data_IF_670060627585
#
_entry.id   IF_670060627585
#
_cell.length_a   1.000
_cell.length_b   1.000
_cell.length_c   1.000
_cell.angle_alpha   90.00
_cell.angle_beta   90.00
_cell.angle_gamma   90.00
#
_symmetry.space_group_name_H-M   'P 1'
#
loop_
_entity.id
_entity.type
_entity.pdbx_description
1 polymer ?
#
# COMPACT_ATOMS: atom_id res chain seq x y z
N UNK A 1 32.16 -3.13 -7.91
CA UNK A 1 30.57 -2.84 -7.91
C UNK A 1 31.05 -1.14 -8.31
N UNK A 2 30.88 -0.85 -9.51
CA UNK A 2 30.65 0.52 -10.21
C UNK A 2 29.77 1.88 -9.21
N UNK A 3 29.93 2.75 -8.78
CA UNK A 3 29.60 3.84 -8.13
C UNK A 3 27.96 3.72 -8.42
N UNK A 4 27.86 4.04 -9.48
CA UNK A 4 26.87 4.18 -10.83
C UNK A 4 25.87 2.69 -10.92
N UNK A 5 26.60 1.97 -10.63
CA UNK A 5 26.03 0.50 -10.35
C UNK A 5 24.85 0.33 -9.50
N UNK A 6 25.46 1.03 -8.16
CA UNK A 6 25.04 0.91 -6.84
C UNK A 6 24.04 1.72 -6.48
N UNK A 7 24.32 2.92 -7.10
CA UNK A 7 23.10 3.80 -7.32
C UNK A 7 21.82 3.11 -7.84
N UNK A 8 21.61 2.88 -9.12
CA UNK A 8 20.65 2.60 -10.23
C UNK A 8 20.08 1.52 -9.64
N UNK A 9 20.78 0.25 -8.81
CA UNK A 9 20.35 -0.86 -8.41
C UNK A 9 19.06 -0.62 -7.20
N UNK A 10 19.89 0.76 -6.11
CA UNK A 10 19.18 1.18 -5.12
C UNK A 10 18.14 1.91 -5.24
N UNK A 11 18.04 2.79 -6.58
CA UNK A 11 16.93 3.08 -6.62
C UNK A 11 15.88 2.40 -7.39
N UNK A 12 15.98 1.30 -8.16
CA UNK A 12 15.17 0.18 -8.51
C UNK A 12 14.80 -0.40 -7.47
N UNK A 13 15.61 -0.62 -6.39
CA UNK A 13 15.35 -1.69 -5.34
C UNK A 13 13.59 -0.44 -4.46
N UNK A 14 14.02 0.88 -4.37
CA UNK A 14 13.33 1.96 -3.96
C UNK A 14 12.04 1.77 -4.73
N UNK A 15 11.93 2.41 -6.06
CA UNK A 15 10.69 1.90 -6.36
C UNK A 15 9.97 0.73 -6.35
N UNK A 16 10.63 -0.75 -6.13
CA UNK A 16 9.70 -1.49 -5.74
C UNK A 16 8.87 -2.01 -4.40
N UNK A 17 10.49 -1.42 -3.34
CA UNK A 17 9.72 -0.94 -2.06
C UNK A 17 8.76 -0.38 -1.81
N UNK A 18 9.05 0.68 -2.22
CA UNK A 18 7.46 2.09 -2.97
C UNK A 18 5.96 1.38 -3.44
N UNK A 19 6.16 0.60 -3.91
CA UNK A 19 4.66 0.29 -4.53
C UNK A 19 3.63 -0.17 -3.88
N UNK A 20 3.70 -0.94 -2.86
CA UNK A 20 2.87 -2.01 -1.35
C UNK A 20 2.50 -0.50 -0.68
N UNK A 21 3.70 0.64 -0.42
CA UNK A 21 3.10 1.39 0.82
C UNK A 21 2.14 2.22 -0.52
N UNK A 22 2.81 2.50 -1.31
CA UNK A 22 1.81 4.10 -2.50
C UNK A 22 0.36 3.42 -2.43
N UNK A 23 0.07 2.13 -3.41
CA UNK A 23 -1.37 1.55 -3.12
C UNK A 23 -1.54 1.71 -2.04
N UNK A 24 -1.65 1.38 -0.47
CA UNK A 24 -1.95 1.34 0.51
C UNK A 24 -2.26 2.80 1.48
N UNK A 25 -1.30 3.68 0.94
CA UNK A 25 -1.28 5.30 1.15
C UNK A 25 -2.29 5.57 0.11
N UNK A 26 -2.56 5.50 -1.28
CA UNK A 26 -3.35 5.40 -2.00
C UNK A 26 -5.10 5.03 -1.25
N UNK A 27 -5.21 4.11 -1.06
CA UNK A 27 -6.30 3.12 -0.43
C UNK A 27 -6.71 3.83 0.83
N UNK A 28 -5.90 4.71 1.45
CA UNK A 28 -6.45 5.36 3.06
C UNK A 28 -6.73 6.82 2.70
N UNK A 29 -5.90 7.33 1.56
CA UNK A 29 -6.48 8.74 1.21
C UNK A 29 -8.13 8.24 0.63
N UNK A 30 -8.38 7.82 -0.14
CA UNK A 30 -10.15 7.55 -0.20
C UNK A 30 -10.73 7.16 1.13
N UNK A 31 -10.54 6.71 1.79
CA UNK A 31 -11.23 6.46 2.67
C UNK A 31 -11.16 7.18 4.07
N UNK A 32 -9.91 7.94 4.09
CA UNK A 32 -10.11 9.33 5.14
C UNK A 32 -10.50 10.15 4.60
N UNK A 33 -10.31 10.99 3.00
CA UNK A 33 -11.07 11.97 2.47
C UNK A 33 -12.46 11.73 3.13
N UNK A 34 -13.28 10.41 2.96
CA UNK A 34 -14.82 10.78 3.39
C UNK A 34 -15.05 10.17 4.96
N UNK A 35 -13.76 10.41 5.63
CA UNK A 35 -14.40 10.84 7.29
C UNK A 35 -14.01 9.45 7.99
N UNK A 36 -13.73 8.22 7.28
CA UNK A 36 -13.31 7.02 7.63
C UNK A 36 -11.57 6.69 7.58
N UNK A 37 -11.50 6.23 9.06
CA UNK A 37 -10.15 6.23 9.57
C UNK A 37 -10.06 4.98 9.28
N UNK A 38 -8.74 3.92 8.76
CA UNK A 38 -8.54 3.22 8.43
C UNK A 38 -7.30 2.49 8.63
N UNK A 39 -7.19 2.19 10.38
CA UNK A 39 -5.36 1.75 10.96
C UNK A 39 -5.78 0.36 10.49
N UNK A 40 -7.03 -0.57 9.76
CA UNK A 40 -7.04 -2.15 9.24
C UNK A 40 -6.47 -2.06 7.77
N UNK A 41 -5.98 -1.16 6.73
CA UNK A 41 -4.99 -1.52 6.00
C UNK A 41 -3.98 -2.44 6.35
N UNK A 42 -3.45 -2.78 6.84
CA UNK A 42 -2.12 -3.63 7.30
C UNK A 42 -2.91 -4.88 6.97
N UNK A 43 -4.25 -5.32 7.69
CA UNK A 43 -4.39 -6.46 7.98
C UNK A 43 -5.20 -6.75 6.26
N UNK A 44 -5.87 -6.04 6.07
CA UNK A 44 -6.13 -6.04 4.06
C UNK A 44 -5.66 -6.14 3.59
N UNK A 45 -4.07 -6.00 3.04
CA UNK A 45 -3.09 -6.17 2.45
C UNK A 45 -2.83 -7.91 3.16
N UNK A 46 -2.37 -7.68 4.20
CA UNK A 46 -1.96 -9.31 4.52
C UNK A 46 -2.87 -10.25 4.18
N UNK A 47 -4.50 -10.00 4.32
CA UNK A 47 -5.56 -11.29 3.76
C UNK A 47 -5.31 -11.17 2.45
N UNK A 48 -5.53 -10.29 1.43
CA UNK A 48 -5.37 -10.14 0.47
C UNK A 48 -3.60 -10.45 -0.09
N UNK A 49 -2.75 -10.58 0.35
CA UNK A 49 -1.59 -11.42 0.00
C UNK A 49 -1.84 -12.57 0.09
N UNK A 50 -2.15 -13.17 1.10
CA UNK A 50 -2.38 -14.90 1.68
C UNK A 50 -3.67 -15.03 0.51
N UNK A 51 -4.73 -14.77 0.31
CA UNK A 51 -6.03 -14.93 -0.52
C UNK A 51 -5.28 -15.06 -2.03
N UNK A 52 -4.54 -14.38 -2.35
CA UNK A 52 -3.70 -14.15 -3.40
C UNK A 52 -3.16 -15.33 -3.98
N UNK A 53 -2.07 -15.54 -3.23
CA UNK A 53 -0.94 -16.12 -3.65
C UNK A 53 -1.51 -17.90 -3.17
N UNK A 54 -2.68 -17.90 -2.38
CA UNK A 54 -3.52 -19.60 -1.97
C UNK A 54 -3.89 -20.06 -3.29
N UNK A 55 -4.83 -18.55 -4.05
CA UNK A 55 -5.45 -18.50 -5.12
C UNK A 55 -4.24 -18.85 -6.93
N UNK A 56 -3.52 -18.14 -6.41
CA UNK A 56 -2.60 -18.47 -7.37
C UNK A 56 -1.65 -19.98 -7.49
N UNK A 57 -1.25 -20.18 -6.24
CA UNK A 57 -0.65 -21.23 -6.48
C UNK A 57 -1.64 -22.68 -6.55
N UNK A 58 -2.80 -22.93 -6.12
CA UNK A 58 -3.62 -23.96 -6.62
C UNK A 58 -4.64 -23.66 -7.73
N UNK A 59 -4.19 -22.69 -8.81
CA UNK A 59 -4.81 -22.13 -10.11
C UNK A 59 -3.82 -22.19 -11.13
N UNK A 60 -2.12 -21.99 -10.52
CA UNK A 60 -1.81 -21.52 -12.08
C UNK A 60 -1.47 -20.21 -12.32
N UNK A 61 -2.89 -19.03 -11.88
CA UNK A 61 -3.20 -18.14 -12.34
C UNK A 61 -2.85 -16.64 -11.50
N UNK A 62 -1.86 -15.88 -12.06
CA UNK A 62 -1.58 -14.37 -11.25
C UNK A 62 -2.69 -13.63 -11.54
N UNK A 63 -3.48 -13.54 -12.35
CA UNK A 63 -4.94 -13.07 -12.16
C UNK A 63 -6.07 -13.60 -11.68
N UNK A 64 -6.34 -14.96 -11.31
CA UNK A 64 -7.33 -14.95 -10.31
C UNK A 64 -6.42 -14.64 -9.34
N UNK A 65 -5.38 -15.14 -8.27
CA UNK A 65 -4.71 -14.75 -7.62
C UNK A 65 -4.98 -13.13 -7.18
N UNK A 66 -4.75 -12.12 -8.07
CA UNK A 66 -5.22 -10.92 -7.95
C UNK A 66 -7.09 -10.96 -7.45
N UNK A 67 -7.67 -11.02 -8.17
CA UNK A 67 -8.78 -10.93 -7.98
C UNK A 67 -9.60 -11.66 -6.95
N UNK A 68 -8.87 -12.58 -6.26
CA UNK A 68 -9.21 -13.19 -5.50
C UNK A 68 -8.67 -12.48 -3.51
N UNK A 69 -7.27 -11.84 -4.23
CA UNK A 69 -6.86 -11.02 -3.19
C UNK A 69 -7.91 -9.86 -3.08
N UNK A 70 -7.98 -8.76 -4.17
CA UNK A 70 -8.79 -7.81 -4.30
C UNK A 70 -10.09 -8.10 -3.71
N UNK A 71 -11.33 -9.15 -3.98
CA UNK A 71 -12.73 -9.57 -2.82
C UNK A 71 -12.01 -9.76 -1.74
N UNK A 72 -11.10 -10.60 -1.38
CA UNK A 72 -10.99 -10.44 0.14
C UNK A 72 -10.34 -9.17 1.06
N UNK A 73 -9.80 -8.12 0.40
CA UNK A 73 -9.57 -6.95 0.67
C UNK A 73 -10.87 -5.91 0.78
N UNK A 74 -11.62 -6.12 0.25
CA UNK A 74 -12.79 -5.60 -0.28
C UNK A 74 -13.59 -5.93 0.84
N UNK A 75 -14.18 -7.52 1.15
CA UNK A 75 -14.66 -7.88 2.21
C UNK A 75 -14.02 -7.47 3.10
N UNK A 76 -13.06 -7.35 3.53
CA UNK A 76 -12.85 -6.51 5.28
C UNK A 76 -12.82 -5.35 5.02
N UNK A 77 -12.89 -4.77 3.96
CA UNK A 77 -13.32 -3.16 3.91
C UNK A 77 -14.75 -2.89 4.17
N UNK A 78 -15.50 -3.56 3.85
CA UNK A 78 -17.41 -3.75 3.68
C UNK A 78 -17.04 -4.02 5.39
N UNK A 79 -16.24 -5.21 6.13
CA UNK A 79 -16.55 -5.28 7.71
C UNK A 79 -16.28 -4.31 8.21
N UNK A 80 -15.13 -3.68 7.67
CA UNK A 80 -14.55 -2.11 8.34
C UNK A 80 -16.26 -1.24 8.16
N UNK A 81 -16.11 -0.66 7.10
CA UNK A 81 -17.35 -0.30 6.43
C UNK A 81 -18.76 -0.37 7.55
N UNK A 82 -19.37 -1.50 7.41
CA UNK A 82 -20.43 -1.82 8.56
C UNK A 82 -20.15 -1.68 9.64
N UNK A 83 -19.08 -1.84 10.22
CA UNK A 83 -18.79 -1.69 12.01
C UNK A 83 -18.86 -0.35 11.96
N UNK A 84 -18.07 0.74 11.43
CA UNK A 84 -17.99 2.35 11.37
C UNK A 84 -18.70 2.73 10.73
N UNK A 85 -19.81 2.68 9.92
CA UNK A 85 -20.52 3.67 9.04
C UNK A 85 -22.14 3.22 9.46
N UNK A 86 -22.55 2.21 9.45
CA UNK A 86 -23.57 1.56 9.71
C UNK A 86 -23.67 1.44 11.27
N UNK A 87 -22.81 0.82 11.92
CA UNK A 87 -23.16 0.34 13.48
C UNK A 87 -22.04 1.70 14.26
N UNK A 88 -21.86 2.60 13.94
CA UNK A 88 -21.22 3.64 14.32
C UNK A 88 -19.71 3.06 15.12
N UNK A 89 -19.17 2.44 14.91
CA UNK A 89 -18.72 1.87 16.00
C UNK A 89 -17.40 2.88 16.16
N UNK A 90 -16.13 2.52 16.80
CA UNK A 90 -14.92 2.88 17.00
C UNK A 90 -14.25 2.67 15.86
N UNK A 91 -13.64 3.54 14.59
CA UNK A 91 -13.22 2.59 13.43
C UNK A 91 -11.34 2.13 13.84
N UNK A 92 -10.87 2.91 14.89
CA UNK A 92 -9.37 2.30 15.02
C UNK A 92 -9.86 0.79 15.68
N UNK A 93 -10.95 0.63 16.66
CA UNK A 93 -11.02 -0.50 17.65
C UNK A 93 -11.24 -1.65 16.08
N UNK A 94 -12.18 -1.22 15.21
CA UNK A 94 -12.21 -2.32 14.23
C UNK A 94 -11.45 -2.48 13.12
N UNK A 95 -10.67 -1.64 13.08
CA UNK A 95 -9.17 -1.40 12.06
C UNK A 95 -8.84 -2.81 12.57
N UNK A 96 -8.06 -2.28 14.25
CA UNK A 96 -7.03 -2.86 14.71
C UNK A 96 -7.73 -4.28 14.63
N UNK A 97 -8.84 -5.09 15.36
CA UNK A 97 -9.39 -6.08 14.89
C UNK A 97 -9.08 -7.17 13.52
N UNK A 98 -9.58 -6.12 12.72
CA UNK A 98 -9.46 -6.33 11.16
C UNK A 98 -7.37 -7.09 10.78
N UNK A 99 -6.39 -6.44 11.66
CA UNK A 99 -5.03 -6.72 11.59
C UNK A 99 -5.22 -7.79 12.50
N UNK A 100 -5.65 -7.93 14.02
CA UNK A 100 -5.38 -9.28 14.50
C UNK A 100 -6.15 -10.29 13.86
N UNK A 101 -7.35 -10.37 13.11
CA UNK A 101 -8.17 -11.23 12.52
C UNK A 101 -7.14 -12.00 11.36
N UNK A 102 -7.14 -11.17 10.39
CA UNK A 102 -6.10 -11.58 9.24
C UNK A 102 -4.68 -12.32 9.88
N UNK A 103 -3.75 -11.40 10.74
CA UNK A 103 -2.48 -11.96 11.12
C UNK A 103 -2.57 -13.48 11.72
N UNK A 104 -3.91 -13.52 12.38
CA UNK A 104 -3.96 -14.75 12.61
C UNK A 104 -4.31 -15.51 11.79
N UNK A 105 -5.72 -15.47 11.29
CA UNK A 105 -5.96 -16.48 10.03
C UNK A 105 -4.89 -16.73 9.18
N UNK A 106 -4.34 -15.71 8.45
CA UNK A 106 -3.45 -16.52 7.17
C UNK A 106 -2.29 -17.28 7.58
N UNK A 107 -2.22 -17.68 9.03
CA UNK A 107 -1.23 -18.56 9.82
C UNK A 107 -1.83 -19.65 9.77
N UNK A 108 -2.91 -19.74 10.48
CA UNK A 108 -3.65 -20.92 10.44
C UNK A 108 -4.49 -21.36 9.05
N UNK A 109 -4.37 -21.03 7.65
CA UNK A 109 -4.96 -21.40 7.16
C UNK A 109 -3.90 -21.33 6.04
N UNK A 110 -3.03 -21.14 6.15
CA UNK A 110 -1.41 -21.29 5.67
C UNK A 110 -0.86 -22.70 6.11
N UNK A 111 -1.30 -23.23 7.63
CA UNK A 111 -0.50 -24.03 7.88
C UNK A 111 -1.66 -25.38 7.75
N UNK A 112 -2.69 -25.21 7.79
CA UNK A 112 -3.80 -26.07 7.31
C UNK A 112 -3.93 -26.41 5.77
N UNK A 113 -3.77 -25.20 4.94
CA UNK A 113 -3.64 -26.47 3.81
C UNK A 113 -2.62 -26.14 3.36
N UNK A 114 -1.53 -25.84 2.90
CA UNK A 114 -0.23 -26.35 2.54
C UNK A 114 1.05 -26.29 3.73
N UNK A 115 0.35 -26.83 4.85
CA UNK A 115 1.19 -27.45 5.65
C UNK A 115 2.67 -26.93 6.02
N UNK A 116 3.08 -25.86 5.54
CA UNK A 116 4.57 -24.86 5.49
C UNK A 116 4.58 -23.97 6.39
N UNK A 117 4.31 -24.23 7.46
CA UNK A 117 3.99 -22.78 9.07
C UNK A 117 3.37 -21.82 8.73
N UNK A 118 2.37 -21.74 7.89
CA UNK A 118 1.44 -20.78 7.52
C UNK A 118 2.19 -19.56 6.63
N UNK A 119 2.86 -20.75 5.70
CA UNK A 119 3.15 -20.45 4.07
C UNK A 119 2.95 -20.78 2.90
N UNK A 120 2.76 -20.07 1.74
CA UNK A 120 2.49 -21.12 0.54
C UNK A 120 3.01 -21.53 -0.39
N UNK A 121 3.12 -22.60 -1.08
CA UNK A 121 3.97 -23.19 -2.29
C UNK A 121 4.55 -21.97 -2.58
N UNK A 122 5.73 -21.86 -3.53
CA UNK A 122 6.14 -21.00 -4.22
C UNK A 122 5.51 -21.14 -5.67
N UNK A 123 5.39 -19.58 -6.41
CA UNK A 123 4.33 -19.87 -7.36
C UNK A 123 5.48 -19.94 -8.66
N UNK A 124 4.98 -20.31 -9.42
CA UNK A 124 5.51 -20.71 -10.64
C UNK A 124 5.52 -19.51 -11.98
N UNK A 125 5.61 -19.47 -12.78
CA UNK A 125 6.01 -18.36 -13.87
C UNK A 125 4.58 -17.79 -13.99
N UNK A 126 3.47 -18.43 -14.64
CA UNK A 126 2.60 -17.75 -15.01
C UNK A 126 1.52 -17.56 -13.75
N UNK A 127 1.41 -18.15 -12.72
CA UNK A 127 0.62 -17.80 -11.19
C UNK A 127 1.63 -16.82 -10.47
N UNK A 128 2.49 -16.14 -11.18
CA UNK A 128 2.77 -14.68 -10.65
C UNK A 128 3.21 -13.64 -11.72
N UNK A 129 3.14 -12.31 -11.73
CA UNK A 129 3.46 -10.92 -12.53
C UNK A 129 4.59 -11.09 -12.53
N UNK A 130 5.44 -11.52 -13.72
CA UNK A 130 6.71 -10.95 -14.20
C UNK A 130 6.78 -9.84 -14.40
N UNK A 131 8.50 -9.55 -14.57
CA UNK A 131 8.70 -8.22 -14.99
C UNK A 131 8.40 -8.07 -16.89
N UNK A 132 7.82 -6.68 -16.95
CA UNK A 132 7.61 -6.60 -18.19
C UNK A 132 8.80 -5.43 -18.86
N UNK A 133 9.68 -6.65 -19.76
CA UNK A 133 10.62 -5.21 -20.55
C UNK A 133 9.82 -4.67 -21.53
N UNK A 134 10.05 -3.00 -21.07
CA UNK A 134 9.56 -2.07 -22.14
C UNK A 134 10.20 -1.90 -23.80
N UNK A 135 9.17 -1.89 -24.60
CA UNK A 135 9.88 -1.71 -25.85
C UNK A 135 11.03 -0.55 -26.10
N UNK A 136 12.24 -0.96 -26.82
CA UNK A 136 13.42 -0.37 -26.89
C UNK A 136 14.24 -0.78 -25.58
N UNK A 137 13.69 -1.14 -24.84
CA UNK A 137 14.22 -1.19 -23.51
C UNK A 137 16.29 -2.04 -23.77
N UNK A 138 16.03 -3.30 -24.69
CA UNK A 138 16.86 -3.84 -25.05
C UNK A 138 18.11 -2.96 -25.60
N UNK A 139 17.44 -2.63 -27.11
CA UNK A 139 17.96 -1.84 -27.59
C UNK A 139 19.04 -0.39 -27.54
N UNK A 140 18.58 0.42 -26.35
CA UNK A 140 18.56 1.05 -25.84
C UNK A 140 19.94 1.26 -24.98
N UNK A 141 19.90 0.27 -24.16
CA UNK A 141 21.45 -0.27 -22.86
C UNK A 141 22.52 0.01 -23.57
N UNK A 142 22.56 -0.65 -24.56
CA UNK A 142 24.07 0.31 -25.20
C UNK A 142 24.16 1.21 -25.03
N UNK A 143 23.84 2.63 -24.90
CA UNK A 143 23.67 4.15 -25.06
C UNK A 143 24.09 4.63 -23.22
N UNK A 144 24.98 4.79 -23.25
CA UNK A 144 25.49 5.92 -21.99
C UNK A 144 24.19 6.19 -21.35
N UNK A 145 24.93 6.66 -19.70
CA UNK A 145 23.32 7.29 -18.92
C UNK A 145 22.17 6.79 -19.25
N UNK A 146 21.56 6.65 -20.45
CA UNK A 146 20.17 6.85 -20.70
C UNK A 146 19.91 5.21 -20.93
N UNK A 147 20.55 4.71 -21.02
CA UNK A 147 20.17 2.89 -21.61
C UNK A 147 19.82 2.26 -20.00
N UNK A 148 21.01 2.63 -19.20
CA UNK A 148 20.73 1.85 -17.65
C UNK A 148 19.55 2.55 -17.19
N UNK A 149 19.45 3.61 -17.25
CA UNK A 149 18.04 4.48 -16.46
C UNK A 149 17.17 4.04 -17.29
N UNK A 150 17.12 3.66 -18.58
CA UNK A 150 15.73 2.45 -18.94
C UNK A 150 15.55 1.35 -18.77
N UNK A 151 16.33 1.13 -18.93
CA UNK A 151 16.49 -0.59 -18.84
C UNK A 151 16.35 -0.86 -17.35
N UNK A 152 16.93 -0.22 -16.47
CA UNK A 152 16.83 -1.06 -15.14
C UNK A 152 15.94 0.20 -14.28
N UNK A 153 15.83 1.16 -14.48
CA UNK A 153 14.98 1.61 -13.54
C UNK A 153 13.49 1.88 -14.26
N UNK A 154 13.47 1.94 -15.20
CA UNK A 154 12.07 2.09 -15.98
C UNK A 154 11.24 0.99 -16.42
N UNK A 155 12.05 0.36 -17.20
CA UNK A 155 11.49 -1.42 -17.73
C UNK A 155 12.18 -2.64 -16.36
N UNK A 156 11.23 -3.68 -16.67
CA UNK A 156 11.53 -4.67 -15.89
C UNK A 156 10.86 -4.98 -14.39
N UNK A 157 9.85 -3.83 -14.10
CA UNK A 157 9.28 -3.53 -12.99
C UNK A 157 7.58 -4.72 -13.98
N UNK A 158 7.46 -4.98 -12.41
CA UNK A 158 5.91 -5.91 -12.81
C UNK A 158 4.31 -4.62 -13.09
N UNK A 159 4.14 -5.71 -13.67
CA UNK A 159 2.35 -5.05 -13.95
C UNK A 159 1.39 -4.10 -12.96
N UNK A 160 1.67 -4.37 -12.01
CA UNK A 160 0.96 -4.16 -10.71
C UNK A 160 1.73 -2.51 -10.10
N UNK A 161 3.26 -2.94 -10.04
CA UNK A 161 4.02 -1.37 -10.08
C UNK A 161 3.48 -0.28 -11.23
N UNK A 162 4.03 -0.37 -12.33
CA UNK A 162 3.09 0.47 -13.28
C UNK A 162 1.62 0.82 -12.99
N UNK A 163 0.66 -0.08 -12.71
CA UNK A 163 -0.36 0.48 -12.25
C UNK A 163 -0.71 1.43 -10.82
N UNK A 164 0.69 0.90 -9.97
CA UNK A 164 0.64 2.03 -8.80
C UNK A 164 1.11 3.02 -9.18
N UNK A 165 2.04 3.31 -9.73
CA UNK A 165 2.35 4.82 -10.02
C UNK A 165 0.99 5.50 -11.22
N UNK A 166 0.70 4.83 -11.91
CA UNK A 166 -0.85 5.39 -12.72
C UNK A 166 -2.00 5.77 -11.94
N UNK A 167 -1.79 4.79 -10.80
CA UNK A 167 -2.96 5.04 -10.04
C UNK A 167 -2.62 6.35 -9.15
N UNK A 168 -1.81 7.14 -9.37
CA UNK A 168 -1.45 8.39 -8.80
C UNK A 168 -2.07 9.60 -9.62
N UNK A 169 -1.92 9.63 -10.49
CA UNK A 169 -2.58 11.10 -11.68
C UNK A 169 -3.88 10.59 -11.74
N UNK A 170 -4.49 9.03 -11.63
CA UNK A 170 -5.81 8.89 -11.44
C UNK A 170 -6.79 9.10 -10.42
N UNK A 171 -5.63 8.94 -9.15
CA UNK A 171 -6.38 9.31 -8.05
C UNK A 171 -6.47 11.06 -7.86
N UNK A 172 -5.54 11.67 -8.49
CA UNK A 172 -5.90 13.15 -8.32
C UNK A 172 -6.54 12.98 -8.98
N UNK A 173 -7.48 12.62 -10.54
CA UNK A 173 -8.08 13.37 -11.13
C UNK A 173 -9.13 12.91 -10.29
N UNK A 174 -9.75 11.94 -9.58
CA UNK A 174 -10.97 11.42 -9.30
C UNK A 174 -11.01 12.24 -8.00
N UNK A 175 -10.11 12.15 -7.52
CA UNK A 175 -10.59 12.98 -6.16
C UNK A 175 -10.88 14.57 -6.05
N UNK A 176 -9.96 15.51 -7.07
CA UNK A 176 -10.05 16.71 -7.60
C UNK A 176 -10.76 17.56 -8.91
N UNK A 177 -10.93 16.40 -9.53
CA UNK A 177 -11.67 16.53 -10.83
C UNK A 177 -13.04 16.05 -11.23
N UNK A 178 -13.09 15.45 -10.46
CA UNK A 178 -14.51 14.73 -11.03
C UNK A 178 -16.17 14.86 -9.61
N UNK A 179 -17.09 14.97 -10.19
CA UNK A 179 -18.24 14.96 -8.78
C UNK A 179 -17.88 14.09 -7.66
N UNK A 180 -17.78 12.87 -7.64
CA UNK A 180 -17.27 11.97 -6.96
C UNK A 180 -16.50 12.42 -5.84
N UNK A 181 -15.58 13.06 -6.38
CA UNK A 181 -14.29 13.44 -5.43
C UNK A 181 -14.46 14.80 -4.83
N UNK A 182 -15.22 15.53 -5.60
CA UNK A 182 -15.85 16.71 -4.84
C UNK A 182 -16.88 15.76 -3.73
N UNK A 183 -17.61 15.47 -3.81
CA UNK A 183 -18.76 14.91 -2.87
C UNK A 183 -17.79 14.41 -2.05
N UNK A 184 -17.03 13.22 -1.97
CA UNK A 184 -16.08 12.57 -1.07
C UNK A 184 -15.42 13.73 -0.16
N UNK A 185 -15.08 14.62 -0.80
CA UNK A 185 -13.78 15.37 0.12
C UNK A 185 -15.08 16.12 0.97
N UNK A 186 -16.46 16.63 0.50
CA UNK A 186 -17.11 17.41 1.17
C UNK A 186 -17.58 16.26 2.37
N UNK A 187 -17.74 15.19 2.33
CA UNK A 187 -18.05 14.21 3.43
C UNK A 187 -17.23 14.10 4.49
N UNK A 188 -16.08 14.60 4.23
CA UNK A 188 -14.69 14.17 5.01
C UNK A 188 -14.93 15.46 5.60
N UNK A 189 -15.28 16.91 5.38
CA UNK A 189 -15.01 18.16 6.19
C UNK A 189 -16.60 18.59 6.64
N UNK A 190 -17.63 18.62 6.09
CA UNK A 190 -18.68 18.48 6.56
C UNK A 190 -20.03 17.50 5.89
N UNK A 191 -20.22 16.83 6.61
CA UNK A 191 -21.18 15.65 5.94
C UNK A 191 -22.78 15.70 6.72
N UNK A 192 -22.72 17.15 7.03
CA UNK A 192 -24.57 17.19 7.12
C UNK A 192 -24.87 18.19 5.94
N UNK A 193 -23.64 19.05 5.72
CA UNK A 193 -24.39 19.76 4.49
C UNK A 193 -23.97 18.85 2.96
N UNK A 194 -23.47 17.72 3.63
CA UNK A 194 -23.88 17.06 2.45
C UNK A 194 -25.28 16.49 2.12
N UNK A 195 -25.71 15.85 3.21
CA UNK A 195 -27.41 15.32 3.68
C UNK A 195 -28.08 16.43 3.51
N UNK A 196 -27.63 17.75 3.64
CA UNK A 196 -28.82 18.64 3.52
C UNK A 196 -29.08 18.96 1.93
N UNK A 197 -27.81 18.70 1.04
CA UNK A 197 -28.10 18.93 -0.06
C UNK A 197 -28.81 17.29 -1.08
N UNK A 198 -29.16 16.36 -0.15
CA UNK A 198 -29.91 15.26 -0.25
C UNK A 198 -28.84 14.26 -0.92
N UNK A 199 -28.08 14.18 -0.44
CA UNK A 199 -27.00 13.28 -1.18
C UNK A 199 -26.28 12.04 0.20
N UNK A 200 -26.79 11.09 -0.31
CA UNK A 200 -26.43 9.82 0.70
C UNK A 200 -24.52 9.93 0.92
N UNK A 201 -24.56 10.49 2.78
CA UNK A 201 -23.02 10.29 3.14
C UNK A 201 -22.57 9.07 3.36
N UNK A 202 -23.56 8.01 4.15
CA UNK A 202 -22.94 6.55 4.24
C UNK A 202 -22.75 5.95 2.72
N UNK A 203 -23.62 5.75 2.10
CA UNK A 203 -23.09 5.79 0.41
C UNK A 203 -21.92 6.02 -0.35
N UNK A 204 -21.68 7.15 -0.16
CA UNK A 204 -20.12 8.15 0.20
C UNK A 204 -19.01 7.48 0.70
N UNK A 205 -19.10 7.18 1.82
CA UNK A 205 -18.19 6.43 3.01
C UNK A 205 -18.26 5.19 2.44
N UNK A 206 -18.96 4.24 1.93
CA UNK A 206 -18.75 2.68 1.77
C UNK A 206 -18.55 2.87 0.26
N UNK A 207 -18.58 3.59 -0.81
CA UNK A 207 -17.52 3.67 -2.09
C UNK A 207 -16.28 3.79 -1.10
N UNK A 208 -15.69 4.58 -0.71
CA UNK A 208 -14.37 4.49 -0.34
C UNK A 208 -13.73 3.96 0.42
N UNK A 209 -14.37 3.03 1.28
CA UNK A 209 -13.31 1.68 1.73
C UNK A 209 -13.80 0.83 0.34
N UNK A 210 -14.91 0.69 -0.17
CA UNK A 210 -14.60 -0.79 -1.23
C UNK A 210 -13.27 0.09 -2.07
N UNK A 211 -12.94 1.49 -2.64
CA UNK A 211 -11.79 1.87 -3.09
C UNK A 211 -10.44 1.29 -2.56
N UNK A 212 -10.60 1.43 -0.76
CA UNK A 212 -9.96 0.85 -0.23
C UNK A 212 -9.29 -0.10 -0.18
N UNK A 213 -10.26 -1.35 -0.28
CA UNK A 213 -10.39 -2.76 -0.12
C UNK A 213 -9.59 -2.86 -1.54
N UNK A 214 -10.20 -2.52 -3.12
CA UNK A 214 -9.76 -2.89 -3.92
C UNK A 214 -7.80 -2.53 -3.79
N UNK A 215 -7.52 -1.31 -3.61
CA UNK A 215 -6.29 -0.51 -3.70
C UNK A 215 -5.48 -1.42 -2.69
N UNK A 216 -6.10 -2.24 -1.46
CA UNK A 216 -4.79 -2.48 -0.13
C UNK A 216 -4.73 -4.29 -1.14
N UNK A 217 -5.70 -4.44 -1.73
CA UNK A 217 -5.76 -6.18 -2.38
C UNK A 217 -4.77 -6.09 -3.39
N UNK A 218 -5.38 -5.18 -4.19
CA UNK A 218 -3.70 -4.90 -5.24
C UNK A 218 -2.40 -4.65 -4.45
N UNK A 219 -2.12 -4.23 -3.43
CA UNK A 219 -0.71 -3.97 -2.61
C UNK A 219 -0.66 -5.63 -1.93
N UNK A 220 -1.46 -5.52 -1.52
CA UNK A 220 -1.28 -7.51 -1.05
C UNK A 220 -0.70 -8.44 -2.12
N UNK A 221 -1.29 -8.35 -3.44
CA UNK A 221 -1.15 -9.16 -4.84
C UNK A 221 0.33 -8.57 -4.82
N UNK A 222 0.63 -7.65 -5.21
CA UNK A 222 2.70 -7.48 -5.52
C UNK A 222 3.22 -7.96 -4.10
N UNK A 223 2.72 -7.61 -2.81
CA UNK A 223 3.78 -8.82 -2.37
C UNK A 223 4.10 -10.16 -2.23
N UNK A 224 2.72 -10.44 -2.51
CA UNK A 224 2.86 -11.94 -2.49
C UNK A 224 3.61 -12.42 -4.14
N UNK A 225 2.27 -11.87 -5.10
CA UNK A 225 2.33 -12.72 -6.60
C UNK A 225 3.16 -12.17 -7.20
N UNK A 226 4.01 -10.86 -7.13
CA UNK A 226 4.64 -10.09 -7.84
C UNK A 226 6.37 -10.28 -7.16
N UNK A 227 6.29 -9.61 -6.26
CA UNK A 227 7.83 -9.65 -5.35
C UNK A 227 7.95 -11.02 -4.71
N UNK A 228 7.14 -11.30 -3.88
CA UNK A 228 7.82 -12.53 -3.02
C UNK A 228 8.26 -14.14 -3.88
N UNK A 229 6.84 -14.07 -4.44
CA UNK A 229 6.79 -15.09 -5.03
C UNK A 229 5.73 -16.95 -4.16
N UNK A 230 5.46 -16.00 -3.23
CA UNK A 230 4.50 -17.22 -2.76
C UNK A 230 4.04 -16.14 -1.39
N UNK A 231 3.25 -16.19 -0.26
CA UNK A 231 3.13 -16.00 0.63
C UNK A 231 4.27 -15.96 1.85
N UNK A 232 4.06 -15.41 2.97
CA UNK A 232 5.11 -15.51 3.91
C UNK A 232 4.26 -15.13 4.88
N UNK A 233 4.45 -15.35 6.73
CA UNK A 233 3.70 -14.87 7.74
C UNK A 233 3.66 -13.63 7.83
N UNK A 234 3.30 -12.50 8.00
CA UNK A 234 3.59 -11.54 8.60
C UNK A 234 4.12 -10.14 7.45
N UNK A 235 4.18 -10.93 6.02
CA UNK A 235 4.90 -9.92 5.01
C UNK A 235 4.79 -8.63 4.78
N UNK A 236 3.83 -7.85 5.26
CA UNK A 236 2.78 -6.88 4.85
C UNK A 236 4.04 -5.72 6.11
N UNK A 237 4.19 -6.37 7.39
CA UNK A 237 5.37 -6.05 8.30
C UNK A 237 5.41 -4.63 8.70
N UNK A 238 4.25 -4.29 8.85
CA UNK A 238 3.92 -2.73 9.23
C UNK A 238 3.66 -1.74 8.12
N UNK A 239 4.03 -2.09 6.76
CA UNK A 239 3.59 -1.18 5.65
C UNK A 239 2.28 -0.54 5.69
N UNK A 240 1.50 -1.48 5.80
CA UNK A 240 0.34 -0.63 5.72
C UNK A 240 0.05 0.47 7.15
N UNK A 241 1.01 0.55 8.08
CA UNK A 241 0.83 1.66 8.71
C UNK A 241 1.88 2.72 8.71
N UNK A 242 3.51 2.52 7.90
CA UNK A 242 3.77 3.31 7.00
C UNK A 242 3.43 3.69 6.05
N UNK A 243 2.17 3.66 5.16
CA UNK A 243 1.47 3.79 4.14
C UNK A 243 0.61 5.01 4.82
N UNK A 244 -0.17 4.48 5.98
CA UNK A 244 -0.80 5.62 7.06
C UNK A 244 0.08 7.00 7.21
N UNK A 245 1.32 6.75 7.39
CA UNK A 245 2.46 7.48 8.32
C UNK A 245 2.76 8.86 6.74
N UNK A 246 3.23 7.84 5.65
CA UNK A 246 3.31 8.68 4.67
C UNK A 246 1.75 9.42 4.28
N UNK A 247 0.47 9.02 3.95
CA UNK A 247 -0.81 9.84 4.10
C UNK A 247 -0.68 11.20 4.67
N UNK A 248 -0.11 11.11 5.98
CA UNK A 248 -0.29 12.35 6.78
C UNK A 248 0.95 13.06 6.49
N UNK A 249 1.83 12.80 6.01
CA UNK A 249 3.21 13.98 5.54
C UNK A 249 2.72 14.28 4.39
N UNK A 250 1.80 13.56 3.53
CA UNK A 250 1.26 14.13 2.19
C UNK A 250 0.13 14.79 2.20
N UNK A 251 0.08 15.32 3.33
CA UNK A 251 -1.57 16.16 3.97
C UNK A 251 -2.77 15.77 3.19
N UNK A 252 -2.75 14.20 3.08
CA UNK A 252 -4.08 13.77 2.05
C UNK A 252 -3.66 14.30 0.56
N UNK A 253 -2.61 14.48 0.22
CA UNK A 253 -2.63 14.82 -1.40
C UNK A 253 -1.97 13.60 -2.30
N UNK A 254 -2.44 12.90 -3.01
CA UNK A 254 -1.96 11.69 -4.05
C UNK A 254 -0.49 11.84 -4.36
N UNK A 255 -0.14 13.00 -5.39
CA UNK A 255 1.06 13.26 -5.84
C UNK A 255 2.55 13.58 -4.49
N UNK A 256 2.10 14.33 -3.08
CA UNK A 256 2.80 14.06 -2.18
C UNK A 256 3.08 12.92 -1.22
N UNK A 257 1.70 11.71 -1.48
CA UNK A 257 1.64 10.94 -1.01
C UNK A 257 2.92 9.56 -1.70
N UNK A 258 3.04 9.85 -2.96
CA UNK A 258 3.63 9.29 -3.92
C UNK A 258 5.23 9.47 -3.52
N UNK A 259 5.61 10.84 -3.41
CA UNK A 259 6.76 10.92 -2.71
C UNK A 259 7.29 10.81 -1.38
N UNK A 260 6.33 10.86 -0.53
CA UNK A 260 6.34 10.35 0.95
C UNK A 260 6.59 9.04 0.66
N UNK A 261 6.56 7.73 0.10
CA UNK A 261 6.19 6.49 -0.59
C UNK A 261 7.38 6.19 -0.79
N UNK A 262 7.79 6.77 -2.03
CA UNK A 262 9.58 6.93 -2.19
C UNK A 262 10.44 7.47 -1.65
N UNK A 263 10.21 8.01 -0.70
CA UNK A 263 11.42 8.34 0.42
C UNK A 263 11.35 6.98 1.55
N UNK A 264 10.16 6.42 2.12
CA UNK A 264 9.83 5.33 2.63
C UNK A 264 10.84 4.20 2.12
N UNK A 265 10.27 3.78 1.19
CA UNK A 265 10.89 3.19 0.06
C UNK A 265 11.73 3.17 -0.11
N UNK A 266 12.44 3.96 -0.14
CA UNK A 266 14.21 4.61 -0.71
C UNK A 266 15.23 4.46 0.94
N UNK A 267 14.35 4.72 2.04
CA UNK A 267 15.19 4.16 3.63
C UNK A 267 15.07 2.83 4.16
N UNK A 268 13.76 2.52 2.94
CA UNK A 268 13.61 0.54 3.27
C UNK A 268 14.42 -0.24 2.46
N UNK A 269 15.05 0.05 1.26
CA UNK A 269 15.46 -0.20 0.23
C UNK A 269 17.16 0.29 0.76
N UNK A 270 17.36 0.98 1.11
CA UNK A 270 18.92 1.20 2.20
C UNK A 270 19.32 0.20 2.41
N UNK A 271 18.14 0.37 3.84
CA UNK A 271 18.42 -0.43 4.97
C UNK A 271 18.55 -1.91 4.92
N UNK A 272 17.91 -2.59 4.02
CA UNK A 272 18.25 -4.13 3.27
C UNK A 272 19.69 -4.18 2.73
N UNK A 273 20.04 -3.13 1.92
CA UNK A 273 21.12 -3.28 0.88
C UNK A 273 22.30 -3.02 1.68
N UNK A 274 22.64 -2.81 2.64
CA UNK A 274 24.03 -2.03 3.60
C UNK A 274 23.42 -2.57 4.37
N UNK A 275 22.34 -3.53 4.92
CA UNK A 275 22.51 -4.55 6.26
C UNK A 275 23.82 -5.26 6.14
N UNK A 276 24.33 -5.11 7.48
CA UNK A 276 25.61 -6.32 7.48
C UNK A 276 27.24 -5.80 7.16
N UNK A 277 26.96 -4.66 6.34
CA UNK A 277 28.02 -3.94 5.47
C UNK A 277 28.59 -3.13 6.42
N UNK A 278 29.88 -3.15 6.69
CA UNK A 278 30.54 -2.00 7.17
C UNK A 278 30.71 -0.66 6.36
N UNK A 279 29.77 -0.01 7.25
CA UNK A 279 29.87 1.51 6.83
C UNK A 279 31.23 2.28 6.69
N UNK A 280 31.59 2.97 5.54
CA UNK A 280 32.54 4.07 5.64
C UNK A 280 32.70 5.29 6.91
N UNK A 281 33.51 4.84 7.50
CA UNK A 281 33.65 6.07 8.68
C UNK A 281 32.93 5.51 10.05
N UNK A 282 31.99 4.58 10.19
CA UNK A 282 30.85 4.35 10.95
C UNK A 282 31.37 2.87 11.46
N UNK A 283 32.16 1.99 10.87
CA UNK A 283 32.21 0.07 10.99
C UNK A 283 30.85 -0.27 11.11
N UNK A 284 30.81 -1.13 11.46
CA UNK A 284 29.84 -2.46 11.37
C UNK A 284 28.31 -1.92 12.27
N UNK A 285 27.64 -1.46 11.64
CA UNK A 285 26.21 -0.97 12.45
C UNK A 285 25.24 -1.98 12.63
N UNK A 286 24.77 -2.70 13.83
CA UNK A 286 23.60 -3.88 14.01
C UNK A 286 22.73 -3.31 13.25
N UNK A 287 21.97 -4.29 12.60
CA UNK A 287 21.14 -4.61 11.60
C UNK A 287 19.46 -4.13 12.22
N UNK A 288 19.38 -3.82 13.64
CA UNK A 288 18.46 -3.19 14.53
C UNK A 288 18.60 -1.57 14.14
N UNK A 289 19.43 -1.42 14.08
CA UNK A 289 19.84 0.36 13.98
C UNK A 289 18.71 0.17 12.85
N UNK A 290 19.64 -0.57 11.49
CA UNK A 290 19.65 -0.07 10.17
C UNK A 290 18.09 -0.22 9.81
N UNK A 291 17.69 -1.24 10.21
CA UNK A 291 15.97 -1.71 10.33
C UNK A 291 15.28 -0.26 11.07
N UNK A 292 15.52 -0.02 12.34
CA UNK A 292 14.73 0.99 12.78
C UNK A 292 15.19 2.78 12.08
N UNK A 293 16.52 2.10 10.94
CA UNK A 293 16.43 3.56 10.19
C UNK A 293 15.34 4.29 9.36
N UNK A 294 14.12 3.84 8.80
CA UNK A 294 12.95 4.33 8.33
C UNK A 294 12.16 5.29 9.35
N UNK A 295 12.03 4.58 10.96
CA UNK A 295 11.15 5.08 11.63
C UNK A 295 11.91 6.11 12.38
N UNK A 296 13.48 6.28 12.65
CA UNK A 296 14.06 7.32 13.10
C UNK A 296 13.71 8.56 12.10
N UNK A 297 14.02 8.35 10.96
CA UNK A 297 13.58 9.42 10.31
C UNK A 297 12.47 9.76 9.83
N UNK A 298 11.38 9.41 10.18
CA UNK A 298 9.69 9.34 10.27
C UNK A 298 9.67 10.08 11.71
N UNK A 299 10.48 10.00 12.43
CA UNK A 299 10.16 10.81 13.52
C UNK A 299 11.04 12.77 13.46
N UNK A 300 12.09 11.99 12.88
CA UNK A 300 12.78 13.71 12.78
C UNK A 300 12.21 14.62 11.63
N UNK A 301 11.88 13.80 10.46
CA UNK A 301 10.60 14.56 9.20
C UNK A 301 9.74 15.61 9.81
N UNK A 302 8.65 14.30 10.66
CA UNK A 302 7.69 14.95 11.33
C UNK A 302 8.02 15.83 12.49
N UNK A 303 8.92 15.98 12.96
CA UNK A 303 9.02 17.00 14.62
C UNK A 303 9.45 18.06 13.63
N UNK A 304 10.46 17.93 13.19
CA UNK A 304 11.44 18.85 12.19
C UNK A 304 11.01 20.12 11.12
N UNK A 305 10.11 19.31 10.10
CA UNK A 305 9.62 20.24 8.73
C UNK A 305 8.86 20.08 8.29
N UNK A 306 7.58 18.90 8.97
CA UNK A 306 6.29 18.68 8.15
C UNK A 306 5.36 19.35 8.87
N UNK A 307 5.50 20.75 8.79
CA UNK A 307 4.68 21.83 9.23
C UNK A 307 2.75 21.25 9.50
N UNK A 308 2.23 22.03 10.28
CA UNK A 308 0.64 21.62 10.41
C UNK A 308 -0.05 20.27 9.65
N UNK A 309 0.19 19.63 9.59
CA UNK A 309 -0.82 18.55 9.23
C UNK A 309 -2.55 18.25 9.83
N UNK A 310 -3.38 18.74 8.46
CA UNK A 310 -4.89 18.91 9.06
C UNK A 310 -5.60 18.08 8.92
N UNK A 311 -6.14 17.01 9.20
CA UNK A 311 -7.27 15.90 8.93
C UNK A 311 -8.31 15.82 8.43
N UNK A 312 -9.42 15.92 7.76
CA UNK A 312 -10.77 15.73 7.38
C UNK A 312 -11.35 15.90 8.92
N UNK A 313 -11.61 17.35 8.81
CA UNK A 313 -12.54 17.22 10.13
C UNK A 313 -13.74 16.78 10.67
N UNK A 314 -14.79 15.67 9.74
CA UNK A 314 -15.49 15.22 10.38
C UNK A 314 -14.40 13.54 10.45
N UNK A 315 -13.22 13.69 10.46
CA UNK A 315 -12.55 12.44 10.61
C UNK A 315 -12.58 11.21 11.71
N UNK A 316 -12.68 10.22 11.44
CA UNK A 316 -12.92 9.41 13.01
C UNK A 316 -14.27 9.37 13.56
N UNK A 317 -15.28 10.72 13.01
CA UNK A 317 -16.26 10.40 13.96
C UNK A 317 -17.71 9.82 12.95
N UNK A 318 -18.57 9.28 13.49
CA UNK A 318 -19.65 8.71 13.17
C UNK A 318 -20.96 9.54 12.74
N UNK A 319 -21.20 9.58 11.36
CA UNK A 319 -22.13 10.64 11.06
C UNK A 319 -23.43 10.05 11.91
N UNK A 320 -24.71 11.16 12.20
CA UNK A 320 -25.73 10.87 12.64
C UNK A 320 -26.70 12.05 11.53
N UNK A 321 -27.59 10.98 11.10
CA UNK A 321 -28.60 12.12 10.67
C UNK A 321 -29.66 12.18 11.19
N UNK A 322 -29.48 13.82 11.06
CA UNK A 322 -30.74 14.73 12.06
C UNK A 322 -32.24 14.41 11.50
N UNK A 323 -32.72 14.18 12.12
CA UNK A 323 -34.23 13.61 11.80
C UNK A 323 -34.86 15.09 11.76
#
# INVERSE_FOLDING_TARGET
>A
MDVVNLVLQLFDATIRVSVPLLLAALAGLYSERSGVFDIGLEGKMLAGAFAGASTAAVTGSAWLGMLAAVAISVFFALVHGFASITHRGNQIVSGVAINFIAAGSTVILGQAWFSQGGRTPSLVADARFNAITLPFADTLREVPLVGPIYSELVSGHSLIAYVAFLMVPFTWWVLFRTRFGLRLRAVGENPAAVDTAGISVAWLRYRAVICTGVLTGLAGTYLAVSQNAGFVKDMTAGKGFIALAALIFAKWRPVPAMFACLLFGFLDAFAIRFQGIALPMIGKVPVQLMQALPYILTVILLAGFIGKAIPPKAGGVAYVKER
#
